data_IF_955342101381
#
_entry.id   IF_955342101381
#
_cell.length_a   1.000
_cell.length_b   1.000
_cell.length_c   1.000
_cell.angle_alpha   90.00
_cell.angle_beta   90.00
_cell.angle_gamma   90.00
#
_symmetry.space_group_name_H-M   'P 1'
#
loop_
_entity.id
_entity.type
_entity.pdbx_description
1 polymer ?
#
# COMPACT_ATOMS: atom_id res chain seq x y z
N UNK A 1 -12.62 -27.03 8.33
CA UNK A 1 -13.27 -26.14 8.93
C UNK A 1 -12.92 -24.62 9.03
N UNK A 2 -13.21 -23.09 8.43
CA UNK A 2 -13.13 -21.85 8.71
C UNK A 2 -13.23 -21.94 10.49
N UNK A 3 -12.00 -21.23 11.23
CA UNK A 3 -12.66 -20.89 12.54
C UNK A 3 -13.30 -19.45 12.31
N UNK A 4 -14.13 -19.58 12.54
CA UNK A 4 -14.98 -18.41 12.53
C UNK A 4 -14.52 -17.27 13.77
N UNK A 5 -14.15 -16.10 13.51
CA UNK A 5 -13.54 -14.96 14.58
C UNK A 5 -14.96 -14.58 15.05
N UNK A 6 -14.50 -14.45 16.35
CA UNK A 6 -15.61 -13.74 16.93
C UNK A 6 -15.45 -12.46 17.41
N UNK A 7 -16.20 -11.64 16.35
CA UNK A 7 -15.94 -10.04 16.89
C UNK A 7 -17.00 -9.48 17.86
N UNK A 8 -17.02 -8.38 18.62
CA UNK A 8 -17.97 -7.79 19.28
C UNK A 8 -18.81 -7.05 18.72
N UNK A 9 -18.87 -6.34 17.71
CA UNK A 9 -19.44 -5.30 16.70
C UNK A 9 -20.15 -6.31 15.75
N UNK A 10 -21.16 -5.94 14.98
CA UNK A 10 -22.78 -6.55 14.31
C UNK A 10 -21.51 -6.76 12.90
N UNK A 11 -21.18 -6.14 12.32
CA UNK A 11 -20.86 -5.95 10.80
C UNK A 11 -19.14 -5.14 10.88
N UNK A 12 -18.55 -5.34 10.13
CA UNK A 12 -17.01 -4.57 9.92
C UNK A 12 -17.45 -3.08 9.52
N UNK A 13 -18.24 -2.93 8.76
CA UNK A 13 -18.56 -1.60 8.44
C UNK A 13 -19.06 -1.02 9.97
N UNK A 14 -19.82 -1.10 11.17
CA UNK A 14 -19.48 -0.70 12.34
C UNK A 14 -18.05 -0.16 12.47
N UNK A 15 -17.01 -1.00 13.15
CA UNK A 15 -15.95 -0.88 13.17
C UNK A 15 -14.94 0.57 12.13
N UNK A 16 -15.41 0.36 10.97
CA UNK A 16 -15.20 1.38 10.11
C UNK A 16 -15.76 2.74 10.90
N UNK A 17 -17.15 2.72 11.14
CA UNK A 17 -17.66 3.98 11.73
C UNK A 17 -17.23 4.24 12.80
N UNK A 18 -16.92 3.47 13.79
CA UNK A 18 -16.26 3.77 15.23
C UNK A 18 -14.45 4.65 14.58
N UNK A 19 -14.20 4.20 13.61
CA UNK A 19 -13.02 4.41 12.93
C UNK A 19 -13.08 6.02 12.73
N UNK A 20 -14.11 6.67 11.59
CA UNK A 20 -14.40 7.69 10.83
C UNK A 20 -14.75 8.52 12.08
N UNK A 21 -15.29 8.57 13.33
CA UNK A 21 -15.95 9.00 13.95
C UNK A 21 -14.54 9.31 15.59
N UNK A 22 -13.86 8.72 15.56
CA UNK A 22 -12.93 8.89 16.56
C UNK A 22 -11.64 9.69 16.18
N UNK A 23 -11.37 9.56 15.01
CA UNK A 23 -10.33 10.28 14.30
C UNK A 23 -11.11 11.60 13.53
N UNK A 24 -12.06 11.75 13.51
CA UNK A 24 -13.39 12.95 13.16
C UNK A 24 -12.93 12.90 11.14
N UNK A 25 -12.47 11.69 10.78
CA UNK A 25 -12.09 11.86 9.25
C UNK A 25 -12.85 12.33 8.05
N UNK A 26 -14.13 12.87 8.40
CA UNK A 26 -15.51 13.56 7.65
C UNK A 26 -15.81 14.73 7.69
N UNK A 27 -14.77 15.39 8.82
CA UNK A 27 -14.79 16.98 9.07
C UNK A 27 -13.88 17.56 8.64
N UNK A 28 -14.15 18.80 7.82
CA UNK A 28 -13.07 19.74 7.66
C UNK A 28 -12.49 20.37 8.39
N UNK A 29 -11.26 20.82 8.52
CA UNK A 29 -10.71 21.17 9.44
C UNK A 29 -11.25 22.31 10.02
N UNK A 30 -12.06 23.14 9.13
CA UNK A 30 -12.66 24.43 9.70
C UNK A 30 -14.11 24.33 10.55
N UNK A 31 -14.03 23.06 10.73
CA UNK A 31 -15.53 23.04 11.95
C UNK A 31 -15.03 23.29 13.19
N UNK A 32 -15.91 24.57 13.47
CA UNK A 32 -15.89 24.88 14.84
C UNK A 32 -15.97 23.70 16.13
N UNK A 33 -15.10 23.67 17.27
CA UNK A 33 -15.17 22.64 18.03
C UNK A 33 -16.21 22.89 19.25
N UNK A 34 -16.84 23.85 19.07
CA UNK A 34 -18.56 23.92 19.53
C UNK A 34 -19.47 23.56 18.95
N UNK A 35 -19.57 22.31 18.44
CA UNK A 35 -20.47 21.95 18.16
C UNK A 35 -21.35 21.17 19.21
N UNK A 36 -22.06 20.93 20.37
CA UNK A 36 -23.09 20.09 21.14
C UNK A 36 -22.90 18.67 21.13
N UNK A 37 -22.14 17.86 20.37
CA UNK A 37 -22.39 16.57 19.74
C UNK A 37 -21.30 16.51 19.26
N UNK A 38 -19.68 16.32 19.79
CA UNK A 38 -18.59 15.49 19.61
C UNK A 38 -18.87 14.06 19.35
N UNK A 39 -18.85 13.74 17.66
CA UNK A 39 -19.06 12.46 17.59
C UNK A 39 -18.22 10.94 18.82
N UNK A 40 -17.39 11.70 19.03
CA UNK A 40 -15.99 10.80 20.04
C UNK A 40 -16.88 10.49 20.90
N UNK A 41 -17.75 11.32 21.59
CA UNK A 41 -18.46 10.59 22.79
C UNK A 41 -18.92 9.53 21.92
N UNK A 42 -20.22 9.45 21.09
CA UNK A 42 -20.87 7.98 20.78
C UNK A 42 -19.81 7.27 20.78
N UNK A 43 -18.85 7.28 19.42
CA UNK A 43 -18.08 6.36 19.49
C UNK A 43 -17.36 5.56 20.95
N UNK A 44 -16.69 6.32 21.47
CA UNK A 44 -15.94 6.15 22.77
C UNK A 44 -17.69 5.20 23.81
N UNK A 45 -18.61 5.64 23.94
CA UNK A 45 -19.82 4.90 24.64
C UNK A 45 -19.93 3.25 23.73
N UNK A 46 -19.77 3.68 22.25
CA UNK A 46 -20.18 2.35 21.38
C UNK A 46 -18.71 1.32 21.96
N UNK A 47 -17.68 1.46 21.73
CA UNK A 47 -16.58 0.89 22.55
C UNK A 47 -16.30 0.11 23.82
N UNK A 48 -16.85 1.53 24.40
CA UNK A 48 -17.18 0.33 26.10
C UNK A 48 -18.09 -0.47 26.05
N UNK A 49 -19.50 -0.08 25.80
CA UNK A 49 -20.45 -1.57 25.04
C UNK A 49 -20.11 -2.73 24.47
N UNK A 50 -18.99 -2.54 23.78
CA UNK A 50 -18.18 -3.67 22.76
C UNK A 50 -17.10 -4.50 24.07
N UNK A 51 -16.56 -3.51 24.67
CA UNK A 51 -15.86 -4.36 25.58
C UNK A 51 -16.60 -5.20 26.63
N UNK A 52 -17.68 -4.76 27.30
CA UNK A 52 -18.99 -5.62 28.13
C UNK A 52 -19.05 -7.14 27.33
N UNK A 53 -19.21 -6.73 25.86
CA UNK A 53 -19.34 -8.19 25.17
C UNK A 53 -18.06 -9.29 24.99
N UNK A 54 -16.50 -8.87 25.49
CA UNK A 54 -15.97 -9.47 25.57
C UNK A 54 -15.17 -9.18 24.04
N UNK A 55 -13.61 -9.78 23.89
CA UNK A 55 -12.87 -10.30 22.60
C UNK A 55 -12.83 -8.49 21.68
N UNK A 56 -12.81 -7.63 22.65
CA UNK A 56 -12.56 -6.23 21.70
C UNK A 56 -11.15 -6.04 21.45
N UNK A 57 -10.17 -6.00 20.57
CA UNK A 57 -9.08 -5.69 20.13
C UNK A 57 -8.50 -4.88 20.73
N UNK A 58 -7.43 -4.85 21.86
CA UNK A 58 -6.75 -3.93 22.68
C UNK A 58 -6.37 -2.56 22.13
N UNK A 59 -5.94 -2.43 20.22
CA UNK A 59 -6.27 -1.14 20.10
C UNK A 59 -7.56 -0.24 19.93
N UNK A 60 -8.53 -1.18 19.63
CA UNK A 60 -9.69 -0.39 19.79
C UNK A 60 -9.89 0.25 21.23
N UNK A 61 -9.85 -0.81 22.17
CA UNK A 61 -10.01 -0.48 23.69
C UNK A 61 -9.25 1.07 24.07
N UNK A 62 -8.12 0.38 23.44
CA UNK A 62 -6.75 2.01 23.70
C UNK A 62 -6.87 3.09 23.22
N UNK A 63 -7.22 3.21 21.99
CA UNK A 63 -8.02 4.07 21.44
C UNK A 63 -9.15 5.03 21.99
N UNK A 64 -9.93 3.89 22.52
CA UNK A 64 -10.99 5.08 23.18
C UNK A 64 -10.95 5.29 24.20
N UNK A 65 -10.15 4.96 25.24
CA UNK A 65 -9.35 5.36 26.67
C UNK A 65 -8.67 6.72 26.16
N UNK A 66 -8.06 6.66 25.69
CA UNK A 66 -7.17 8.03 25.07
C UNK A 66 -8.08 8.94 24.52
N UNK A 67 -9.32 8.97 23.65
CA UNK A 67 -9.93 9.46 23.07
C UNK A 67 -11.15 9.85 24.51
N UNK A 68 -11.16 8.98 25.19
CA UNK A 68 -11.95 9.40 26.53
C UNK A 68 -11.38 10.50 27.23
N UNK A 69 -10.04 10.29 27.94
CA UNK A 69 -9.11 11.42 28.48
C UNK A 69 -9.17 12.70 27.27
N UNK A 70 -9.05 13.12 26.33
CA UNK A 70 -9.20 13.82 25.71
C UNK A 70 -10.76 14.53 25.84
N UNK A 71 -12.13 13.93 25.52
CA UNK A 71 -12.67 14.35 26.30
C UNK A 71 -13.27 14.66 27.32
N UNK A 72 -12.50 14.26 28.76
CA UNK A 72 -12.43 14.53 29.69
C UNK A 72 -11.96 15.80 30.53
N UNK A 73 -10.85 16.02 29.24
CA UNK A 73 -10.02 17.64 29.88
C UNK A 73 -11.08 18.73 29.21
N UNK A 74 -11.75 18.37 28.30
CA UNK A 74 -12.64 19.17 27.35
C UNK A 74 -13.66 19.84 28.29
N UNK A 75 -14.11 18.86 29.46
CA UNK A 75 -15.20 19.26 30.33
C UNK A 75 -14.80 20.71 31.11
N UNK A 76 -15.20 21.59 31.32
CA UNK A 76 -15.74 22.89 32.09
C UNK A 76 -15.46 22.31 33.44
N UNK A 77 -14.37 23.15 34.14
CA UNK A 77 -14.61 22.96 35.83
C UNK A 77 -13.94 21.34 36.13
N UNK A 78 -13.53 20.85 35.75
CA UNK A 78 -12.71 19.31 35.94
C UNK A 78 -11.47 19.67 36.85
N UNK A 79 -11.04 19.37 37.70
CA UNK A 79 -9.82 18.98 38.27
C UNK A 79 -8.61 19.05 37.60
N UNK A 80 -7.84 19.84 37.90
CA UNK A 80 -6.39 19.13 36.59
C UNK A 80 -5.73 18.18 37.60
N UNK A 81 -6.08 17.47 38.93
CA UNK A 81 -5.38 16.37 39.30
C UNK A 81 -6.08 15.02 38.75
N UNK A 82 -7.79 15.18 38.36
CA UNK A 82 -8.24 14.25 37.79
C UNK A 82 -8.52 14.37 36.05
N UNK A 83 -8.17 15.49 35.39
CA UNK A 83 -7.49 15.15 33.96
C UNK A 83 -6.23 14.28 34.12
N UNK A 84 -5.26 14.67 34.79
CA UNK A 84 -3.54 14.07 34.98
C UNK A 84 -3.74 12.72 34.89
N UNK A 85 -5.00 12.04 36.35
CA UNK A 85 -5.09 11.33 36.47
C UNK A 85 -5.58 9.94 35.07
N UNK A 86 -6.62 10.27 34.54
CA UNK A 86 -7.14 9.64 33.82
C UNK A 86 -6.47 9.71 32.07
N UNK A 87 -5.65 10.74 31.92
CA UNK A 87 -4.65 10.64 30.98
C UNK A 87 -3.49 9.04 31.22
N UNK A 88 -2.79 9.82 32.94
CA UNK A 88 -1.72 8.44 32.91
C UNK A 88 -2.56 7.21 32.64
N UNK A 89 -3.66 6.97 33.49
CA UNK A 89 -4.53 5.56 33.24
C UNK A 89 -4.65 5.02 32.15
N UNK A 90 -5.11 6.29 31.27
CA UNK A 90 -5.38 5.68 29.83
C UNK A 90 -3.98 5.36 29.15
N UNK A 91 -3.07 6.05 29.25
CA UNK A 91 -1.41 5.91 28.84
C UNK A 91 -0.95 4.76 29.41
N UNK A 92 -0.99 4.23 30.03
CA UNK A 92 -0.51 3.29 31.31
C UNK A 92 -0.86 2.21 30.67
N UNK A 93 -2.34 2.11 30.44
CA UNK A 93 -3.27 0.72 29.93
C UNK A 93 -2.90 0.33 28.67
N UNK A 94 -2.53 1.34 27.72
CA UNK A 94 -2.15 0.87 25.80
C UNK A 94 -1.21 0.96 26.22
N UNK A 95 0.12 1.44 27.22
CA UNK A 95 1.41 1.09 26.55
C UNK A 95 1.80 -0.58 27.62
N UNK A 96 0.97 -0.73 28.36
CA UNK A 96 1.56 -1.78 29.08
C UNK A 96 0.57 -3.09 28.78
N UNK A 97 -0.49 -3.11 27.48
CA UNK A 97 -0.96 -4.17 26.96
C UNK A 97 -0.25 -4.74 25.63
N UNK A 98 0.34 -3.20 25.01
CA UNK A 98 0.94 -3.97 23.95
C UNK A 98 2.05 -4.33 24.40
N UNK A 99 2.83 -3.93 24.78
CA UNK A 99 4.08 -4.71 25.60
C UNK A 99 4.09 -6.57 25.70
N UNK A 100 2.67 -6.39 26.49
CA UNK A 100 2.39 -7.45 26.65
C UNK A 100 1.62 -8.59 25.65
N UNK A 101 0.85 -7.96 24.77
CA UNK A 101 1.03 -8.69 23.17
C UNK A 101 2.01 -8.80 22.74
N UNK A 102 2.77 -7.91 22.83
CA UNK A 102 4.77 -8.40 21.88
C UNK A 102 5.16 -9.31 22.48
N UNK A 103 5.61 -9.77 23.93
CA UNK A 103 5.70 -10.80 24.76
C UNK A 103 4.95 -12.16 24.18
N UNK A 104 3.44 -12.51 24.42
CA UNK A 104 2.94 -13.35 24.13
C UNK A 104 3.30 -14.09 22.50
N UNK A 105 3.85 -13.00 22.07
CA UNK A 105 3.77 -13.48 20.04
C UNK A 105 5.33 -14.02 20.08
N UNK A 106 6.04 -13.91 21.03
CA UNK A 106 7.91 -13.61 20.84
C UNK A 106 7.65 -15.37 21.29
N UNK A 107 6.98 -16.04 22.54
CA UNK A 107 7.42 -17.09 22.80
C UNK A 107 8.50 -17.48 23.52
N UNK A 108 9.52 -16.66 23.64
CA UNK A 108 11.08 -16.89 24.30
C UNK A 108 10.54 -17.46 25.98
N UNK A 109 12.01 -17.79 26.21
CA UNK A 109 11.30 -18.58 27.82
C UNK A 109 12.69 -17.59 28.66
N UNK A 110 12.81 -16.20 28.15
CA UNK A 110 13.34 -15.11 29.45
C UNK A 110 12.43 -14.39 28.73
N UNK A 111 12.06 -13.41 29.92
CA UNK A 111 11.44 -12.29 30.24
C UNK A 111 12.33 -10.90 29.69
N UNK A 112 11.67 -10.26 28.27
CA UNK A 112 11.99 -9.45 27.34
C UNK A 112 11.74 -8.30 28.17
N UNK A 113 12.62 -6.94 28.56
CA UNK A 113 12.12 -5.88 28.90
C UNK A 113 11.03 -5.33 28.43
N UNK A 114 11.03 -4.08 28.75
CA UNK A 114 9.35 -3.48 28.46
C UNK A 114 10.45 -2.58 26.78
N UNK A 115 11.58 -1.70 27.41
CA UNK A 115 11.89 -1.38 25.91
C UNK A 115 12.69 -2.21 25.07
N UNK A 116 13.40 -3.51 25.23
CA UNK A 116 13.34 -4.48 24.53
C UNK A 116 11.70 -4.49 23.20
N UNK A 117 10.97 -4.86 24.00
CA UNK A 117 9.28 -5.39 23.45
C UNK A 117 9.26 -4.49 22.37
N UNK A 118 9.28 -2.82 23.02
CA UNK A 118 9.02 -1.59 22.45
C UNK A 118 9.34 -1.41 21.60
N UNK A 119 10.84 -1.45 21.07
CA UNK A 119 11.46 -1.62 20.27
C UNK A 119 11.01 -2.74 18.87
N UNK A 120 10.79 -4.11 19.00
CA UNK A 120 10.53 -4.99 18.34
C UNK A 120 8.99 -4.63 17.72
N UNK A 121 7.99 -3.80 18.16
CA UNK A 121 6.90 -3.61 17.88
C UNK A 121 6.40 -2.23 17.26
N UNK A 122 7.89 -1.78 17.00
CA UNK A 122 8.08 -0.82 16.76
C UNK A 122 7.50 0.84 17.70
N UNK A 123 7.16 0.42 18.94
CA UNK A 123 6.51 1.27 19.33
C UNK A 123 7.82 2.40 20.22
N UNK A 124 7.48 3.53 20.30
CA UNK A 124 8.54 4.90 21.22
C UNK A 124 8.88 4.42 22.02
N UNK A 125 10.48 4.42 22.32
CA UNK A 125 10.61 4.12 23.48
C UNK A 125 10.14 5.12 24.85
N UNK A 126 10.07 6.37 23.91
CA UNK A 126 9.66 7.42 25.37
C UNK A 126 8.29 6.96 26.20
N UNK A 127 7.62 6.27 25.43
CA UNK A 127 5.96 5.70 25.98
C UNK A 127 6.74 5.06 26.57
N UNK A 128 7.48 4.11 27.06
CA UNK A 128 7.82 3.23 27.99
C UNK A 128 8.08 4.00 29.40
N UNK A 129 9.48 5.28 28.77
CA UNK A 129 9.55 6.01 29.75
C UNK A 129 8.51 6.83 30.58
N UNK A 130 8.11 7.44 29.52
CA UNK A 130 6.70 8.00 30.61
C UNK A 130 5.65 7.34 31.58
N UNK A 131 5.35 6.21 30.91
CA UNK A 131 4.77 4.77 31.24
C UNK A 131 5.47 4.85 33.22
N UNK A 132 6.59 4.40 32.78
CA UNK A 132 7.76 4.45 34.05
C UNK A 132 7.18 5.83 35.16
N UNK A 133 7.10 6.34 34.54
CA UNK A 133 7.34 7.98 35.22
C UNK A 133 5.44 7.96 36.44
N UNK A 134 4.30 7.76 35.12
CA UNK A 134 3.27 7.93 35.51
C UNK A 134 2.71 7.29 36.72
N UNK A 135 3.92 5.76 36.72
CA UNK A 135 3.22 4.76 37.87
C UNK A 135 4.28 4.86 38.66
N UNK A 136 5.60 5.31 38.97
CA UNK A 136 6.69 4.89 40.44
C UNK A 136 6.94 6.15 40.69
N UNK A 137 6.92 7.33 39.75
CA UNK A 137 7.30 8.54 39.95
C UNK A 137 6.00 9.47 40.47
N UNK A 138 6.85 11.11 40.41
CA UNK A 138 5.68 11.88 40.04
C UNK A 138 4.51 11.66 38.88
N UNK A 139 3.56 12.25 39.05
CA UNK A 139 2.25 12.15 37.65
C UNK A 139 3.01 13.18 36.96
N UNK A 140 3.00 12.87 35.78
CA UNK A 140 3.66 13.92 34.36
C UNK A 140 2.68 15.39 34.50
N UNK A 141 2.61 16.43 33.99
CA UNK A 141 2.80 17.02 33.63
C UNK A 141 1.56 17.10 32.29
N UNK A 142 0.31 17.91 32.38
CA UNK A 142 -0.33 17.87 31.45
C UNK A 142 -0.77 17.65 30.54
N UNK A 143 0.57 18.63 29.88
CA UNK A 143 0.68 19.05 28.49
C UNK A 143 1.46 18.06 27.68
N UNK A 144 2.71 17.52 28.49
CA UNK A 144 3.33 16.59 28.68
C UNK A 144 2.35 15.14 28.52
N UNK A 145 1.40 14.62 29.00
CA UNK A 145 0.53 13.74 28.82
C UNK A 145 -0.57 14.08 27.30
N UNK A 146 -0.90 15.46 27.34
CA UNK A 146 -1.80 15.04 25.79
C UNK A 146 -1.11 15.28 24.72
N UNK A 147 0.46 15.91 24.50
CA UNK A 147 1.00 15.56 23.46
C UNK A 147 1.80 13.94 23.52
N UNK A 148 1.68 13.30 24.30
CA UNK A 148 1.88 11.82 24.33
C UNK A 148 0.85 10.92 24.04
N UNK A 149 -0.47 11.62 24.09
CA UNK A 149 -0.97 10.83 23.84
C UNK A 149 -2.01 10.83 22.61
N UNK A 150 -1.09 12.25 21.85
CA UNK A 150 -1.30 12.39 20.37
C UNK A 150 -0.90 11.46 19.27
N UNK A 151 0.83 11.75 20.20
CA UNK A 151 1.49 10.65 19.28
C UNK A 151 0.69 9.10 19.12
N UNK A 152 0.29 8.84 20.70
CA UNK A 152 0.02 7.52 20.90
C UNK A 152 -1.56 7.41 20.00
N UNK A 153 -2.00 8.26 19.86
CA UNK A 153 -3.56 7.80 18.66
C UNK A 153 -2.44 8.08 17.37
N UNK A 154 -1.77 8.44 17.23
CA UNK A 154 -1.00 8.32 15.55
C UNK A 154 -0.63 7.12 15.62
N UNK A 155 0.21 6.52 16.12
CA UNK A 155 0.89 5.62 16.37
C UNK A 155 -0.28 4.11 16.17
N UNK A 156 -1.53 4.45 16.90
CA UNK A 156 -2.53 2.95 16.92
C UNK A 156 -2.86 3.43 14.82
N UNK A 157 -3.25 4.68 14.98
CA UNK A 157 -3.76 4.67 13.51
C UNK A 157 -2.49 4.04 12.42
N UNK A 158 -1.58 4.32 12.30
CA UNK A 158 -0.50 3.28 11.79
C UNK A 158 -0.38 2.23 11.72
N UNK A 159 -0.52 0.91 13.03
CA UNK A 159 -0.30 0.11 13.13
C UNK A 159 -1.62 -0.74 13.82
N UNK A 160 -2.77 0.12 13.38
CA UNK A 160 -4.52 -1.03 13.69
C UNK A 160 -5.11 -0.14 12.91
N UNK A 161 -5.73 1.16 13.09
CA UNK A 161 -6.90 1.42 12.30
C UNK A 161 -6.38 1.53 10.74
N UNK A 162 -5.49 2.38 10.27
CA UNK A 162 -5.23 2.62 8.80
C UNK A 162 -5.61 1.55 7.65
N UNK A 163 -5.06 0.02 8.36
CA UNK A 163 -4.94 -1.00 7.67
C UNK A 163 -6.17 -1.79 7.83
N UNK A 164 -7.34 -1.15 8.41
CA UNK A 164 -8.50 -1.85 8.27
C UNK A 164 -9.22 -1.47 7.12
N UNK A 165 -9.49 -2.55 5.94
CA UNK A 165 -10.48 -2.32 4.85
C UNK A 165 -12.07 -2.74 5.13
N UNK A 166 -12.69 -2.00 4.03
CA UNK A 166 -13.68 -2.50 4.19
C UNK A 166 -13.81 -3.78 3.26
N UNK A 167 -14.35 -5.07 3.83
CA UNK A 167 -14.49 -6.43 3.05
C UNK A 167 -15.10 -6.23 1.57
N UNK A 168 -16.55 -5.12 2.06
CA UNK A 168 -17.59 -5.16 0.94
C UNK A 168 -16.93 -4.16 -0.02
N UNK A 169 -16.17 -3.00 -0.03
CA UNK A 169 -14.98 -2.44 -0.68
C UNK A 169 -14.10 -3.35 -1.57
N UNK A 170 -14.00 -4.20 -0.83
CA UNK A 170 -12.25 -5.36 -1.41
C UNK A 170 -13.29 -6.35 -1.77
N UNK A 171 -14.29 -7.09 -1.91
CA UNK A 171 -14.78 -7.77 -2.80
C UNK A 171 -15.54 -6.97 -4.11
N UNK A 172 -16.12 -6.15 -4.24
CA UNK A 172 -16.61 -4.89 -5.16
C UNK A 172 -15.36 -4.75 -6.00
N UNK A 173 -14.51 -4.35 -5.06
CA UNK A 173 -13.45 -3.74 -6.64
C UNK A 173 -12.28 -5.05 -6.17
N UNK A 174 -12.31 -6.63 -5.96
CA UNK A 174 -11.84 -7.54 -6.50
C UNK A 174 -12.59 -7.70 -7.19
N UNK A 175 -13.71 -7.91 -7.76
CA UNK A 175 -14.74 -8.67 -8.55
C UNK A 175 -14.32 -6.85 -10.20
N UNK A 176 -14.35 -6.38 -9.66
CA UNK A 176 -14.17 -4.89 -10.64
C UNK A 176 -12.53 -5.23 -11.09
N UNK A 177 -11.64 -5.14 -10.35
CA UNK A 177 -10.81 -5.32 -10.88
C UNK A 177 -9.93 -6.95 -11.66
N UNK A 178 -10.75 -7.88 -11.37
CA UNK A 178 -10.67 -9.04 -11.69
C UNK A 178 -11.39 -8.99 -13.60
N UNK A 179 -12.36 -8.38 -13.62
CA UNK A 179 -12.65 -7.81 -14.44
C UNK A 179 -12.26 -6.90 -15.36
N UNK A 180 -11.41 -5.93 -15.20
CA UNK A 180 -10.08 -4.82 -15.66
C UNK A 180 -9.15 -6.14 -15.82
N UNK A 181 -8.87 -6.61 -15.16
CA UNK A 181 -7.98 -7.67 -15.63
C UNK A 181 -8.05 -8.31 -16.88
N UNK A 182 -9.42 -8.86 -16.88
CA UNK A 182 -10.27 -9.91 -18.13
C UNK A 182 -9.92 -9.06 -19.83
N UNK A 183 -10.61 -7.54 -19.09
CA UNK A 183 -10.47 -6.47 -20.31
C UNK A 183 -9.21 -5.94 -20.66
N UNK A 184 -8.20 -5.75 -19.74
CA UNK A 184 -6.81 -5.21 -20.57
C UNK A 184 -6.32 -6.28 -21.48
N UNK A 185 -6.39 -7.81 -20.80
CA UNK A 185 -5.36 -9.27 -21.74
C UNK A 185 -6.39 -9.01 -22.55
N UNK A 186 -7.93 -8.99 -22.84
CA UNK A 186 -8.64 -9.16 -23.94
C UNK A 186 -7.90 -7.99 -24.99
N UNK A 187 -7.91 -6.83 -24.44
CA UNK A 187 -7.39 -5.44 -25.37
C UNK A 187 -5.86 -5.70 -26.17
N UNK A 188 -5.11 -5.99 -25.10
CA UNK A 188 -3.84 -6.46 -25.51
C UNK A 188 -3.74 -7.93 -26.60
N UNK A 189 -4.39 -8.85 -26.18
CA UNK A 189 -4.81 -9.64 -27.09
C UNK A 189 -4.67 -9.77 -28.66
N UNK A 190 -6.03 -8.73 -28.82
CA UNK A 190 -6.63 -8.23 -29.86
C UNK A 190 -5.56 -7.34 -30.87
N UNK A 191 -4.80 -6.23 -30.37
CA UNK A 191 -4.30 -5.56 -30.48
C UNK A 191 -2.63 -6.47 -30.85
N UNK A 192 -2.50 -7.33 -30.01
CA UNK A 192 -1.43 -8.17 -30.88
C UNK A 192 -1.63 -9.17 -32.26
N UNK A 193 -3.08 -9.67 -32.01
CA UNK A 193 -3.47 -10.40 -33.48
C UNK A 193 -3.79 -9.38 -34.52
N UNK A 194 -4.54 -7.86 -34.31
CA UNK A 194 -4.61 -7.17 -35.88
C UNK A 194 -2.96 -6.90 -35.94
N UNK A 195 -1.85 -6.58 -34.95
CA UNK A 195 -0.93 -5.89 -35.66
C UNK A 195 -0.19 -7.43 -36.17
N UNK A 196 0.40 -8.23 -35.69
CA UNK A 196 0.92 -9.91 -36.32
C UNK A 196 0.20 -9.70 -38.05
N UNK A 197 -1.31 -9.96 -38.04
CA UNK A 197 -1.71 -9.67 -39.26
C UNK A 197 -1.50 -8.78 -40.37
N UNK A 198 -1.25 -7.45 -39.61
CA UNK A 198 -0.84 -6.36 -40.16
C UNK A 198 0.11 -5.95 -41.14
N UNK A 199 1.18 -6.86 -39.87
CA UNK A 199 2.88 -7.22 -40.58
C UNK A 199 3.18 -8.25 -41.23
N UNK A 200 2.42 -9.52 -41.69
CA UNK A 200 2.22 -10.49 -42.44
C UNK A 200 1.65 -9.90 -43.75
N UNK A 201 0.58 -8.80 -43.53
CA UNK A 201 -0.04 -8.64 -44.97
C UNK A 201 0.47 -8.30 -45.71
N UNK A 202 1.69 -7.05 -45.29
CA UNK A 202 2.28 -5.81 -45.88
C UNK A 202 1.70 -5.08 -47.11
N UNK A 203 0.53 -4.93 -46.45
CA UNK A 203 -0.59 -4.14 -47.69
C UNK A 203 -1.15 -2.60 -47.06
N UNK A 204 -0.58 -2.35 -45.61
CA UNK A 204 -1.68 -1.13 -45.35
C UNK A 204 -0.41 -0.21 -45.80
N UNK A 205 -0.72 1.19 -45.69
CA UNK A 205 -0.02 2.32 -45.37
C UNK A 205 0.58 2.81 -44.64
N UNK A 206 1.53 3.60 -44.41
CA UNK A 206 2.48 3.60 -43.01
C UNK A 206 1.47 4.41 -41.99
N UNK A 207 1.00 5.77 -42.74
CA UNK A 207 -0.11 6.40 -41.78
C UNK A 207 -1.52 5.80 -41.13
N UNK A 208 -2.19 4.94 -41.94
CA UNK A 208 -3.25 3.77 -41.58
C UNK A 208 -2.29 2.87 -40.17
N UNK A 209 -1.40 2.59 -40.17
CA UNK A 209 -1.25 1.65 -39.37
C UNK A 209 -0.45 2.06 -38.11
N UNK A 210 -0.11 3.86 -38.03
CA UNK A 210 0.18 4.70 -36.94
C UNK A 210 -1.16 4.99 -36.56
N UNK A 211 -2.10 4.81 -36.80
CA UNK A 211 -2.93 5.93 -36.19
C UNK A 211 -3.60 4.50 -35.61
N UNK A 212 -3.98 3.31 -36.23
CA UNK A 212 -4.09 1.92 -36.05
C UNK A 212 -3.86 1.39 -34.23
N UNK A 213 -2.00 1.76 -34.00
CA UNK A 213 -1.89 1.91 -32.82
C UNK A 213 -1.95 2.72 -32.07
N UNK A 214 -2.11 4.12 -32.21
CA UNK A 214 -2.53 4.85 -31.29
C UNK A 214 -3.54 4.70 -31.07
N UNK A 215 -5.11 4.90 -31.32
CA UNK A 215 -6.15 4.17 -31.24
C UNK A 215 -6.36 3.15 -30.41
N UNK A 216 -5.10 2.23 -30.49
CA UNK A 216 -5.48 1.07 -29.22
C UNK A 216 -4.55 1.73 -28.26
N UNK A 217 -3.46 2.38 -28.23
CA UNK A 217 -2.92 2.89 -27.21
C UNK A 217 -3.71 3.45 -26.25
N UNK A 218 -4.68 4.45 -26.82
CA UNK A 218 -5.42 5.23 -26.13
C UNK A 218 -6.60 4.61 -25.76
N UNK A 219 -7.32 3.49 -26.53
CA UNK A 219 -8.26 2.80 -25.68
C UNK A 219 -7.73 1.92 -24.79
N UNK A 220 -6.59 1.81 -24.19
CA UNK A 220 -6.22 0.94 -23.07
C UNK A 220 -5.60 1.99 -22.17
N UNK A 221 -5.20 3.49 -22.56
CA UNK A 221 -5.03 4.81 -21.49
C UNK A 221 -6.22 4.99 -20.49
N UNK A 222 -7.33 5.05 -21.58
CA UNK A 222 -8.67 5.81 -20.94
C UNK A 222 -9.20 4.53 -19.99
N UNK A 223 -8.61 3.06 -20.52
CA UNK A 223 -9.37 1.79 -19.72
C UNK A 223 -8.99 2.24 -17.91
N UNK A 224 -7.06 2.91 -18.26
CA UNK A 224 -6.48 2.21 -16.56
C UNK A 224 -6.79 4.06 -16.31
N UNK A 225 -7.54 4.94 -16.67
CA UNK A 225 -8.29 6.32 -16.35
C UNK A 225 -7.37 6.89 -15.06
N UNK A 226 -6.09 7.07 -15.51
CA UNK A 226 -4.75 7.66 -14.50
C UNK A 226 -4.82 6.87 -12.98
N UNK A 227 -5.79 5.68 -12.87
CA UNK A 227 -5.50 5.10 -11.80
C UNK A 227 -3.70 4.29 -11.42
N UNK A 228 -2.80 4.45 -10.35
CA UNK A 228 -1.75 3.87 -10.29
C UNK A 228 -2.22 2.36 -10.37
N UNK A 229 -3.31 2.10 -9.55
CA UNK A 229 -3.22 0.76 -9.52
C UNK A 229 -3.62 -0.42 -10.31
N UNK A 230 -4.23 0.79 -10.96
CA UNK A 230 -4.74 -0.08 -12.66
C UNK A 230 -4.08 -0.09 -13.41
N UNK A 231 -2.79 0.76 -13.58
CA UNK A 231 -1.49 0.65 -14.58
C UNK A 231 -0.68 -0.14 -14.28
N UNK A 232 -0.81 -0.49 -12.53
CA UNK A 232 -0.07 -1.80 -12.19
C UNK A 232 -0.21 -2.95 -12.38
N UNK A 233 -1.88 -3.00 -12.43
CA UNK A 233 -2.60 -4.21 -13.32
C UNK A 233 -2.48 -4.67 -14.92
N UNK A 234 -2.23 -3.50 -15.31
CA UNK A 234 -2.09 -3.75 -16.67
C UNK A 234 -0.60 -3.81 -17.11
N UNK A 235 0.30 -3.58 -16.17
CA UNK A 235 1.87 -3.97 -16.26
C UNK A 235 2.00 -5.40 -15.90
N UNK A 236 1.46 -6.11 -14.77
CA UNK A 236 1.11 -7.35 -14.78
C UNK A 236 0.62 -7.98 -15.59
N UNK A 237 -0.25 -7.80 -16.73
CA UNK A 237 -1.03 -8.08 -17.29
C UNK A 237 0.37 -8.77 -18.46
N UNK A 238 0.61 -7.56 -19.30
CA UNK A 238 1.77 -7.68 -20.08
C UNK A 238 2.84 -8.22 -19.91
N UNK A 239 3.53 -8.62 -18.50
CA UNK A 239 4.75 -9.39 -18.13
C UNK A 239 3.89 -11.04 -17.85
N UNK A 240 2.74 -10.67 -17.26
CA UNK A 240 2.71 -12.52 -16.64
C UNK A 240 1.92 -13.04 -18.04
N UNK A 241 1.33 -12.93 -18.88
CA UNK A 241 0.86 -13.46 -19.44
C UNK A 241 1.85 -13.30 -20.92
N UNK A 242 2.77 -13.10 -21.12
CA UNK A 242 3.77 -13.51 -21.56
C UNK A 242 3.90 -12.83 -23.07
N UNK A 243 2.86 -11.44 -22.88
CA UNK A 243 2.59 -10.85 -24.28
C UNK A 243 4.17 -10.09 -24.65
N UNK A 244 4.65 -9.42 -24.23
CA UNK A 244 6.21 -8.67 -24.40
C UNK A 244 6.54 -10.00 -25.02
N UNK A 245 6.73 -11.23 -24.32
CA UNK A 245 8.00 -12.20 -25.13
C UNK A 245 7.67 -13.45 -25.86
N UNK A 246 8.20 -13.73 -26.33
CA UNK A 246 7.76 -14.93 -27.64
C UNK A 246 7.60 -16.14 -27.11
N UNK A 247 6.70 -17.06 -26.73
CA UNK A 247 6.38 -18.54 -26.23
C UNK A 247 7.26 -19.40 -26.20
N UNK A 248 8.06 -18.88 -27.48
CA UNK A 248 8.98 -20.42 -27.45
C UNK A 248 10.35 -20.49 -27.69
N UNK A 249 10.75 -18.95 -26.83
CA UNK A 249 12.20 -18.20 -26.57
C UNK A 249 12.98 -19.76 -26.36
N UNK A 250 13.94 -18.90 -26.66
CA UNK A 250 15.60 -20.21 -26.01
C UNK A 250 16.54 -18.98 -25.37
N UNK A 251 17.38 -19.17 -24.54
CA UNK A 251 18.15 -18.04 -24.00
C UNK A 251 19.25 -17.46 -25.02
N UNK A 252 19.26 -16.65 -24.78
CA UNK A 252 19.72 -15.86 -25.93
C UNK A 252 19.52 -15.26 -27.30
N UNK A 253 18.19 -15.72 -27.30
CA UNK A 253 17.74 -15.59 -28.74
C UNK A 253 16.86 -13.71 -28.38
N UNK A 254 17.20 -13.03 -29.64
CA UNK A 254 17.05 -11.60 -29.82
C UNK A 254 15.60 -11.59 -29.90
N UNK A 255 15.15 -10.52 -29.33
CA UNK A 255 13.66 -10.06 -29.30
C UNK A 255 13.23 -8.90 -30.17
N UNK A 256 14.30 -8.64 -31.47
CA UNK A 256 13.37 -7.70 -32.52
C UNK A 256 12.35 -7.84 -32.68
N UNK A 257 11.56 -8.84 -32.87
CA UNK A 257 10.01 -9.40 -33.36
C UNK A 257 9.38 -8.41 -32.40
N UNK A 258 9.32 -8.46 -31.59
CA UNK A 258 9.04 -8.22 -30.39
C UNK A 258 9.06 -6.99 -29.68
N UNK A 259 9.90 -5.81 -29.90
CA UNK A 259 10.39 -4.28 -30.15
C UNK A 259 9.60 -3.95 -31.39
N UNK A 260 9.36 -4.81 -33.01
CA UNK A 260 9.07 -4.27 -33.93
C UNK A 260 7.57 -4.21 -33.48
N UNK A 261 6.84 -5.03 -32.78
CA UNK A 261 5.29 -5.06 -32.06
C UNK A 261 5.13 -4.15 -31.17
N UNK A 262 5.61 -4.26 -30.03
CA UNK A 262 5.34 -3.27 -29.02
C UNK A 262 6.22 -2.06 -29.05
N UNK A 263 7.15 -1.52 -29.14
CA UNK A 263 7.94 -0.63 -29.01
C UNK A 263 6.86 0.79 -29.33
N UNK A 264 6.35 0.94 -30.33
CA UNK A 264 5.43 2.16 -30.87
C UNK A 264 4.45 2.00 -29.87
N UNK A 265 3.53 0.98 -29.31
CA UNK A 265 2.38 0.55 -28.79
C UNK A 265 2.88 1.21 -27.09
N UNK A 266 3.98 0.98 -26.82
CA UNK A 266 4.37 1.03 -25.44
C UNK A 266 5.02 2.92 -25.38
N UNK A 267 4.97 3.30 -26.48
CA UNK A 267 5.49 4.89 -26.62
C UNK A 267 4.78 5.54 -26.55
N UNK A 268 3.26 5.18 -27.03
CA UNK A 268 2.07 6.01 -27.15
C UNK A 268 1.34 5.41 -25.81
N UNK A 269 1.27 4.38 -25.26
CA UNK A 269 0.69 4.49 -23.59
C UNK A 269 1.59 5.42 -22.99
N UNK A 270 3.06 5.28 -22.92
CA UNK A 270 3.99 6.00 -21.63
C UNK A 270 3.18 7.42 -21.88
N UNK A 271 2.79 8.25 -23.30
CA UNK A 271 3.10 9.56 -23.57
C UNK A 271 1.50 9.84 -23.03
N UNK A 272 0.46 9.50 -23.13
CA UNK A 272 -0.90 8.86 -22.39
C UNK A 272 -0.37 9.19 -20.78
N UNK A 273 0.30 8.43 -20.19
CA UNK A 273 0.34 7.40 -18.96
C UNK A 273 1.73 8.16 -17.91
N UNK A 274 1.75 9.36 -17.28
CA UNK A 274 3.20 9.24 -17.37
C UNK A 274 4.25 8.04 -16.10
N UNK A 275 2.72 7.98 -15.29
CA UNK A 275 3.89 6.63 -14.44
C UNK A 275 4.18 5.20 -14.83
N UNK A 276 3.59 5.05 -16.68
CA UNK A 276 3.58 3.44 -16.89
C UNK A 276 4.81 3.01 -17.16
N UNK A 277 5.43 4.10 -17.43
CA UNK A 277 7.20 3.20 -17.94
C UNK A 277 7.93 3.26 -16.46
N UNK A 278 7.82 3.83 -15.33
CA UNK A 278 8.33 3.46 -14.07
C UNK A 278 7.76 2.57 -13.79
N UNK A 279 6.51 2.45 -13.48
CA UNK A 279 6.03 1.16 -12.67
C UNK A 279 6.20 -0.30 -13.65
N UNK A 280 6.13 -0.02 -15.08
CA UNK A 280 6.82 -1.54 -16.12
C UNK A 280 7.99 -1.87 -15.79
N UNK A 281 8.79 -0.75 -14.94
CA UNK A 281 10.75 -0.78 -15.01
C UNK A 281 10.48 -1.76 -13.65
N UNK A 282 10.17 -1.18 -12.67
CA UNK A 282 9.84 -1.84 -11.34
C UNK A 282 9.40 -3.40 -11.49
N UNK A 283 8.39 -3.32 -12.46
CA UNK A 283 7.72 -4.80 -12.62
C UNK A 283 8.73 -5.82 -12.93
N UNK A 284 9.32 -5.50 -14.13
CA UNK A 284 10.05 -5.81 -14.73
C UNK A 284 11.76 -6.67 -14.00
N UNK A 285 12.33 -5.54 -13.06
CA UNK A 285 13.21 -5.76 -12.22
C UNK A 285 12.63 -6.46 -11.11
N UNK A 286 11.35 -6.19 -10.22
CA UNK A 286 10.68 -7.33 -9.58
C UNK A 286 10.61 -8.94 -9.77
N UNK A 287 10.14 -9.13 -11.53
CA UNK A 287 10.62 -10.12 -11.77
C UNK A 287 11.61 -10.79 -12.11
N UNK A 288 12.73 -10.13 -11.88
CA UNK A 288 14.34 -10.47 -12.11
C UNK A 288 14.57 -11.24 -10.79
N UNK A 289 14.28 -10.41 -9.92
CA UNK A 289 14.36 -10.33 -8.48
C UNK A 289 13.85 -12.00 -7.95
N UNK A 290 12.63 -12.18 -8.24
CA UNK A 290 11.70 -13.23 -7.69
C UNK A 290 12.92 -15.05 -8.61
N UNK A 291 13.20 -14.68 -9.65
CA UNK A 291 14.20 -15.84 -10.38
C UNK A 291 15.26 -15.68 -10.17
N UNK A 292 16.01 -14.54 -9.25
CA UNK A 292 17.08 -14.61 -8.60
C UNK A 292 17.13 -15.58 -7.28
N UNK A 293 15.77 -15.13 -6.67
CA UNK A 293 15.39 -16.23 -5.50
C UNK A 293 15.37 -17.22 -5.42
N UNK A 294 14.37 -17.58 -6.76
CA UNK A 294 14.15 -18.75 -6.73
C UNK A 294 15.88 -19.88 -7.44
N UNK A 295 16.66 -19.12 -7.62
CA UNK A 295 17.83 -19.98 -8.46
C UNK A 295 17.68 -20.55 -9.27
N UNK A 296 16.85 -20.15 -10.17
CA UNK A 296 16.52 -20.14 -11.78
C UNK A 296 17.19 -19.98 -12.96
N UNK A 297 18.35 -20.74 -13.29
CA UNK A 297 19.76 -20.12 -13.96
C UNK A 297 19.07 -20.12 -15.50
N UNK A 298 18.28 -20.79 -15.36
CA UNK A 298 17.03 -21.02 -16.87
C UNK A 298 16.07 -19.89 -16.98
N UNK A 299 15.60 -18.89 -16.23
CA UNK A 299 14.61 -18.22 -16.19
C UNK A 299 15.13 -17.59 -17.71
N UNK A 300 13.67 -18.05 -18.61
CA UNK A 300 13.61 -17.14 -19.87
C UNK A 300 13.11 -15.81 -19.80
N UNK A 301 12.27 -15.69 -18.69
CA UNK A 301 11.21 -14.52 -18.95
C UNK A 301 12.50 -13.68 -17.77
N UNK A 302 13.01 -13.33 -17.17
CA UNK A 302 14.23 -13.12 -16.73
C UNK A 302 15.24 -12.45 -17.70
N UNK A 303 15.80 -12.93 -18.43
CA UNK A 303 16.45 -12.54 -19.34
C UNK A 303 15.84 -11.69 -20.38
N UNK A 304 14.46 -12.49 -20.94
CA UNK A 304 13.59 -11.24 -21.37
C UNK A 304 13.57 -10.09 -21.13
N UNK A 305 12.87 -9.99 -19.63
CA UNK A 305 13.04 -8.83 -19.12
C UNK A 305 14.30 -7.93 -18.99
N UNK A 306 15.84 -8.22 -18.74
CA UNK A 306 16.79 -7.76 -19.09
C UNK A 306 17.12 -7.18 -20.64
N UNK A 307 16.26 -7.97 -21.61
CA UNK A 307 16.86 -7.43 -22.91
C UNK A 307 15.77 -5.74 -23.36
N UNK A 308 14.34 -6.14 -22.31
CA UNK A 308 13.36 -5.02 -22.59
C UNK A 308 14.60 -4.08 -21.40
N UNK A 309 14.36 -3.84 -20.55
CA UNK A 309 14.96 -2.62 -19.68
C UNK A 309 16.57 -2.20 -20.21
N UNK A 310 17.46 -2.70 -21.15
CA UNK A 310 18.42 -2.67 -21.98
C UNK A 310 17.89 -1.75 -22.77
N UNK A 311 16.82 -2.86 -24.24
CA UNK A 311 16.16 -1.80 -24.90
C UNK A 311 15.51 -0.14 -24.90
N UNK A 312 15.27 -0.78 -23.34
CA UNK A 312 14.46 1.08 -22.95
C UNK A 312 15.05 2.41 -22.67
N UNK A 313 16.67 1.18 -22.20
CA UNK A 313 17.62 2.59 -22.20
C UNK A 313 18.19 3.16 -23.27
N UNK A 314 18.67 1.82 -24.65
CA UNK A 314 19.19 2.46 -25.35
C UNK A 314 18.72 3.75 -26.13
N UNK A 315 19.88 4.34 -26.20
CA UNK A 315 20.06 5.81 -27.01
C UNK A 315 19.26 5.88 -28.75
N UNK A 316 19.51 4.42 -29.14
CA UNK A 316 18.95 4.23 -30.15
C UNK A 316 17.55 3.65 -30.66
N UNK A 317 16.83 3.22 -29.33
CA UNK A 317 15.83 2.21 -29.68
C UNK A 317 14.50 2.99 -29.38
N UNK A 318 14.74 3.99 -27.91
CA UNK A 318 13.53 4.87 -27.68
C UNK A 318 13.53 5.78 -27.65
N UNK A 319 14.50 6.69 -28.36
CA UNK A 319 14.84 7.69 -27.83
C UNK A 319 13.88 8.94 -28.75
N UNK A 320 12.55 8.70 -29.23
CA UNK A 320 11.64 10.11 -29.19
C UNK A 320 10.52 10.04 -28.64
N UNK A 321 10.84 9.34 -27.31
CA UNK A 321 9.81 9.62 -26.48
C UNK A 321 10.14 10.29 -24.95
N UNK A 322 11.49 9.66 -24.36
CA UNK A 322 11.46 9.44 -23.42
C UNK A 322 12.68 10.66 -23.66
N UNK A 323 12.25 12.13 -22.37
CA UNK A 323 13.52 12.99 -22.48
C UNK A 323 14.58 12.67 -21.60
N UNK A 324 16.04 13.01 -22.14
CA UNK A 324 17.34 12.80 -21.63
C UNK A 324 17.42 12.59 -20.18
N UNK A 325 16.64 13.55 -19.44
CA UNK A 325 16.49 13.15 -18.07
C UNK A 325 15.68 12.47 -17.40
N UNK A 326 14.57 11.94 -17.86
CA UNK A 326 13.73 10.62 -17.86
C UNK A 326 14.69 9.38 -17.74
N UNK A 327 15.57 9.36 -18.54
CA UNK A 327 16.37 8.22 -19.31
C UNK A 327 17.39 8.18 -18.16
N UNK A 328 17.98 8.93 -17.82
CA UNK A 328 19.01 9.05 -16.93
C UNK A 328 18.43 8.88 -15.43
N UNK A 329 17.02 9.02 -14.82
CA UNK A 329 16.58 8.87 -13.39
C UNK A 329 16.73 7.05 -13.71
N UNK A 330 15.62 7.09 -14.89
CA UNK A 330 15.74 5.43 -14.89
C UNK A 330 17.26 4.50 -15.47
N UNK A 331 18.36 4.74 -16.06
CA UNK A 331 19.59 4.47 -15.31
C UNK A 331 19.55 4.33 -14.10
N UNK A 332 19.61 5.09 -13.41
CA UNK A 332 19.97 5.26 -12.26
C UNK A 332 19.29 4.48 -11.13
N UNK A 333 17.90 3.97 -11.59
CA UNK A 333 16.71 3.59 -10.62
C UNK A 333 17.50 1.90 -11.07
N UNK A 334 17.81 1.46 -12.21
CA UNK A 334 18.16 0.27 -12.38
C UNK A 334 19.75 -0.22 -11.74
N UNK A 335 20.31 0.30 -12.14
CA UNK A 335 21.92 0.75 -11.55
C UNK A 335 21.44 0.42 -10.35
N UNK A 336 20.60 0.95 -9.49
CA UNK A 336 20.83 1.03 -8.41
C UNK A 336 20.06 -0.23 -7.65
N UNK A 337 18.96 -0.77 -8.45
CA UNK A 337 18.69 -2.18 -8.09
C UNK A 337 19.71 -3.36 -8.24
N UNK A 338 19.98 -2.90 -9.34
CA UNK A 338 21.20 -4.18 -9.27
C UNK A 338 22.22 -4.31 -8.46
N UNK A 339 22.74 -2.59 -7.93
CA UNK A 339 23.67 -2.91 -6.57
C UNK A 339 22.93 -3.41 -5.16
N UNK A 340 21.77 -3.44 -5.33
CA UNK A 340 21.13 -3.64 -3.83
C UNK A 340 20.72 -5.36 -4.01
N UNK A 341 20.39 -6.26 -5.36
CA UNK A 341 19.61 -7.17 -5.47
C UNK A 341 20.78 -8.11 -6.60
N UNK A 342 21.91 -8.71 -5.36
CA UNK A 342 22.90 -9.02 -6.79
C UNK A 342 22.31 -10.58 -7.00
N UNK A 343 22.52 -10.98 -8.15
CA UNK A 343 22.32 -12.13 -8.63
C UNK A 343 22.45 -12.48 -10.02
N UNK A 344 21.82 -13.42 -10.70
CA UNK A 344 22.81 -14.17 -11.99
C UNK A 344 22.06 -12.97 -12.82
N UNK A 345 21.18 -12.76 -13.12
CA UNK A 345 20.58 -11.70 -14.09
C UNK A 345 20.81 -10.07 -14.52
#
# INVERSE_FOLDING_TARGET
MARGIITPWRSHSDLLEVRKQLYRLDQSPDTNNDQPNDPRHHAVQRVMAWKVRGNLPHAVESTALLMDAILHHAIPETSIFSVRAVYSAAFTRFVTGFCDIGRNKERMLEPSSMLEIAKQIDMPVEFVTLRHEATHQELPEVHRLVSATEDALDWLWNVYWSRLVDPAVVDGDVAAMAQFRTDAKQKLRDFRSTRREALRAKVTAPADREQEIWRSAKSCADLMADSTYRIEVFAEVLLDDKLLFPSKRELGTSLDGAFLLWDRFLQEIFNEQEQFLEILIKRMLYAIGESNLSQKADDRNAEACCFWLEHMVDPKGWTSSITPSERQLIQAHIVMWCCTHPGHW
#
